data_IF_374674784954
#
_entry.id   IF_374674784954
#
_cell.length_a   1.000
_cell.length_b   1.000
_cell.length_c   1.000
_cell.angle_alpha   90.00
_cell.angle_beta   90.00
_cell.angle_gamma   90.00
#
_symmetry.space_group_name_H-M   'P 1'
#
loop_
_entity.id
_entity.type
_entity.pdbx_description
1 polymer ?
#
# COMPACT_ATOMS: atom_id res chain seq x y z
N UNK A 1 -3.82 24.73 -13.51
CA UNK A 1 -4.12 24.86 -11.72
C UNK A 1 -2.22 24.73 -11.40
N UNK A 2 -2.02 25.21 -10.51
CA UNK A 2 -1.08 25.19 -9.80
C UNK A 2 -0.76 23.63 -9.35
N UNK A 3 0.18 23.36 -9.84
CA UNK A 3 0.59 21.57 -9.05
C UNK A 3 0.84 21.81 -7.99
N UNK A 4 0.39 20.35 -7.08
CA UNK A 4 0.22 20.33 -5.84
C UNK A 4 1.77 20.38 -5.02
N UNK A 5 2.18 21.12 -4.22
CA UNK A 5 3.46 20.83 -3.46
C UNK A 5 3.56 19.95 -2.22
N UNK A 6 4.77 19.21 -2.64
CA UNK A 6 4.93 17.60 -1.70
C UNK A 6 6.39 18.10 -1.01
N UNK A 7 6.07 17.37 0.06
CA UNK A 7 7.43 17.74 1.05
C UNK A 7 7.51 15.63 1.05
N UNK A 8 8.59 14.97 0.94
CA UNK A 8 8.70 13.69 0.55
C UNK A 8 9.47 13.46 2.12
N UNK A 9 9.21 12.60 2.90
CA UNK A 9 9.34 12.56 4.26
C UNK A 9 10.15 10.77 4.49
N UNK A 10 11.47 11.24 4.69
CA UNK A 10 12.43 9.75 4.48
C UNK A 10 12.73 9.16 3.14
N UNK A 11 14.11 9.26 3.22
CA UNK A 11 14.37 8.85 1.80
C UNK A 11 15.37 7.84 1.46
N UNK A 12 14.28 6.65 1.60
CA UNK A 12 14.91 5.29 1.29
C UNK A 12 14.97 4.37 0.09
N UNK A 13 15.15 3.77 -0.45
CA UNK A 13 14.99 2.68 -1.52
C UNK A 13 13.95 3.55 -2.43
N UNK A 14 12.81 3.38 -1.69
CA UNK A 14 11.35 3.57 -2.63
C UNK A 14 11.02 5.10 -2.73
N UNK A 15 11.59 6.06 -2.36
CA UNK A 15 11.39 7.39 -2.13
C UNK A 15 12.79 7.29 -3.61
N UNK A 16 14.04 6.96 -3.36
CA UNK A 16 15.23 7.31 -4.56
C UNK A 16 14.84 6.90 -5.76
N UNK A 17 14.59 5.51 -5.74
CA UNK A 17 14.16 4.50 -6.94
C UNK A 17 12.88 4.88 -7.71
N UNK A 18 11.59 5.27 -6.69
CA UNK A 18 10.40 5.58 -7.63
C UNK A 18 10.11 6.38 -7.30
N UNK A 19 9.82 7.42 -5.66
CA UNK A 19 8.60 8.33 -5.96
C UNK A 19 9.39 9.90 -6.02
N UNK A 20 10.72 9.56 -6.17
CA UNK A 20 11.44 10.94 -6.46
C UNK A 20 11.20 11.62 -8.02
N UNK A 21 11.82 10.28 -8.66
CA UNK A 21 11.62 10.17 -9.89
C UNK A 21 10.59 10.47 -10.61
N UNK A 22 9.35 9.86 -10.03
CA UNK A 22 7.72 10.28 -10.28
C UNK A 22 7.33 11.40 -10.61
N UNK A 23 8.01 12.35 -9.91
CA UNK A 23 8.05 14.19 -9.84
C UNK A 23 8.36 14.44 -11.78
N UNK A 24 8.93 13.66 -12.23
CA UNK A 24 9.31 14.26 -13.47
C UNK A 24 8.43 13.97 -14.23
N UNK A 25 7.21 12.82 -14.27
CA UNK A 25 6.34 12.43 -15.15
C UNK A 25 4.96 12.76 -14.68
N UNK A 26 4.60 13.15 -13.08
CA UNK A 26 3.77 13.85 -12.70
C UNK A 26 2.99 15.19 -13.10
N UNK A 27 1.82 15.32 -13.54
CA UNK A 27 1.30 16.89 -13.86
C UNK A 27 0.94 17.45 -13.34
N UNK A 28 0.40 17.07 -12.47
CA UNK A 28 -0.68 17.98 -11.07
C UNK A 28 0.25 17.87 -10.12
N UNK A 29 1.34 17.14 -9.27
CA UNK A 29 2.44 16.91 -8.36
C UNK A 29 3.75 17.91 -8.88
N UNK A 30 4.03 18.94 -7.56
CA UNK A 30 5.31 19.20 -7.43
C UNK A 30 6.26 18.64 -6.44
N UNK A 31 7.42 18.30 -6.15
CA UNK A 31 8.71 18.79 -5.76
C UNK A 31 8.68 19.92 -4.91
N UNK A 32 8.49 20.16 -3.63
CA UNK A 32 8.79 21.38 -2.77
C UNK A 32 10.01 20.73 -2.19
N UNK A 33 10.52 19.93 -0.82
CA UNK A 33 10.93 19.24 -0.05
C UNK A 33 11.39 18.29 0.02
N UNK A 34 12.70 17.85 0.35
CA UNK A 34 13.09 16.87 1.18
C UNK A 34 13.24 16.73 2.45
N UNK A 35 12.71 15.69 3.30
CA UNK A 35 13.36 15.53 4.69
C UNK A 35 13.97 14.00 5.21
N UNK A 36 15.16 14.03 5.75
CA UNK A 36 15.86 12.82 6.01
C UNK A 36 16.53 13.17 7.61
N UNK A 37 17.13 12.56 7.71
CA UNK A 37 17.98 11.93 8.82
C UNK A 37 19.65 12.23 8.54
N UNK A 38 19.64 11.96 6.91
CA UNK A 38 20.97 12.34 6.63
C UNK A 38 20.89 13.53 5.85
N UNK A 39 21.74 14.77 6.41
CA UNK A 39 21.48 15.93 5.73
C UNK A 39 22.02 15.94 4.49
N UNK A 40 23.43 15.37 4.40
CA UNK A 40 24.38 14.96 2.75
C UNK A 40 23.40 14.59 1.85
N UNK A 41 22.75 13.51 2.05
CA UNK A 41 21.88 12.69 1.52
C UNK A 41 20.75 12.84 0.44
N UNK A 42 20.13 14.04 2.08
CA UNK A 42 19.49 15.00 1.39
C UNK A 42 19.29 16.09 0.76
N UNK A 43 20.66 17.25 0.72
CA UNK A 43 21.16 18.00 -0.13
C UNK A 43 21.36 17.54 -1.43
N UNK A 44 21.87 16.42 -1.77
CA UNK A 44 22.06 15.55 -3.07
C UNK A 44 20.88 15.46 -4.04
N UNK A 45 20.09 15.17 -2.89
CA UNK A 45 18.98 14.64 -3.91
C UNK A 45 17.88 15.64 -3.71
N UNK A 46 18.38 16.34 -3.07
CA UNK A 46 17.49 17.72 -3.19
C UNK A 46 18.19 18.66 -4.58
N UNK A 47 19.01 18.70 -4.97
CA UNK A 47 19.65 19.20 -6.38
C UNK A 47 19.40 18.23 -7.25
N UNK A 48 19.53 17.28 -7.42
CA UNK A 48 19.13 15.95 -8.19
C UNK A 48 17.76 16.05 -9.08
N UNK A 49 16.59 15.96 -7.90
CA UNK A 49 15.62 16.12 -8.27
C UNK A 49 15.23 17.37 -8.48
N UNK A 50 15.72 18.56 -8.11
CA UNK A 50 15.28 19.88 -8.33
C UNK A 50 13.94 20.54 -7.16
N UNK A 51 14.44 20.12 -5.89
CA UNK A 51 13.43 20.26 -4.41
C UNK A 51 13.88 21.86 -3.74
N UNK A 52 13.14 22.73 -3.97
CA UNK A 52 13.44 24.04 -3.21
C UNK A 52 14.55 23.96 -1.84
N UNK A 53 14.17 22.79 -1.21
CA UNK A 53 14.84 22.49 0.02
C UNK A 53 14.71 21.64 0.90
N UNK A 54 15.70 21.50 1.95
CA UNK A 54 15.85 20.00 2.65
C UNK A 54 16.21 20.47 4.15
N UNK A 55 15.19 19.71 4.78
CA UNK A 55 15.57 19.68 6.14
C UNK A 55 15.73 18.22 6.95
N UNK A 56 16.70 18.53 7.86
CA UNK A 56 16.27 17.01 8.37
C UNK A 56 15.18 16.89 9.31
N UNK A 57 14.91 15.85 9.92
CA UNK A 57 14.06 15.26 10.97
C UNK A 57 13.39 16.08 12.08
N UNK A 58 14.98 17.07 12.91
CA UNK A 58 14.30 17.78 13.63
C UNK A 58 13.79 18.92 13.57
N UNK A 59 14.12 19.58 11.96
CA UNK A 59 13.40 20.33 11.31
C UNK A 59 12.25 20.45 10.50
N UNK A 60 11.53 19.20 10.62
CA UNK A 60 10.23 19.07 10.27
C UNK A 60 9.05 19.61 10.38
N UNK A 61 9.15 20.28 11.41
CA UNK A 61 7.95 21.42 11.95
C UNK A 61 8.35 22.74 10.55
N UNK A 62 9.15 22.83 10.78
CA UNK A 62 10.10 24.35 10.01
C UNK A 62 9.33 23.98 8.42
N UNK A 63 9.52 22.66 7.95
CA UNK A 63 9.30 22.24 6.46
C UNK A 63 7.80 22.30 6.52
N UNK A 64 7.07 22.27 7.50
CA UNK A 64 5.63 22.28 7.37
C UNK A 64 5.01 23.75 7.46
N UNK A 65 5.72 24.69 7.87
CA UNK A 65 5.58 25.74 8.20
C UNK A 65 5.34 26.29 6.55
N UNK A 66 6.29 25.25 5.65
CA UNK A 66 6.77 26.56 4.20
C UNK A 66 5.37 26.41 3.63
N UNK A 67 4.72 27.40 2.93
CA UNK A 67 3.82 27.81 2.49
C UNK A 67 3.39 26.91 1.11
N UNK A 68 4.51 26.51 0.30
CA UNK A 68 4.65 26.00 -0.94
C UNK A 68 4.15 24.53 -0.53
N UNK A 69 4.27 23.73 0.64
CA UNK A 69 4.24 22.71 0.95
C UNK A 69 2.55 22.22 1.20
N UNK A 70 1.90 21.70 0.40
CA UNK A 70 0.31 21.43 0.68
C UNK A 70 0.34 19.59 1.43
N UNK A 71 0.74 19.10 0.76
CA UNK A 71 1.03 17.75 1.24
C UNK A 71 1.95 17.35 1.58
N UNK A 72 2.35 16.07 2.38
CA UNK A 72 3.39 15.18 2.58
C UNK A 72 2.96 13.89 2.63
N UNK A 73 4.27 13.19 1.48
CA UNK A 73 4.05 11.81 1.17
C UNK A 73 5.33 11.35 2.17
N UNK A 74 4.88 10.41 2.89
CA UNK A 74 5.52 9.67 3.80
C UNK A 74 6.32 8.11 2.91
N UNK A 75 7.25 8.06 3.41
CA UNK A 75 8.41 6.89 2.98
C UNK A 75 9.14 6.70 3.98
N UNK A 76 9.25 6.63 4.85
CA UNK A 76 9.55 6.28 6.17
C UNK A 76 9.27 4.75 6.63
N UNK A 77 9.87 4.42 7.80
CA UNK A 77 9.57 3.19 7.75
C UNK A 77 8.09 3.18 8.46
N UNK A 78 7.23 2.33 8.37
CA UNK A 78 5.92 1.91 8.58
C UNK A 78 5.54 2.28 10.40
N UNK A 79 6.63 1.96 11.25
CA UNK A 79 6.67 2.49 12.83
C UNK A 79 6.96 4.06 12.70
N UNK A 80 7.08 4.27 11.93
CA UNK A 80 7.28 5.75 11.70
C UNK A 80 6.19 6.82 11.33
N UNK A 81 5.15 6.34 10.25
CA UNK A 81 4.38 6.55 9.86
C UNK A 81 3.16 7.72 10.35
N UNK A 82 2.81 7.02 11.92
CA UNK A 82 1.75 7.76 12.83
C UNK A 82 2.23 8.65 13.17
N UNK A 83 3.83 9.02 13.50
CA UNK A 83 4.34 10.39 13.95
C UNK A 83 4.17 11.75 13.01
N UNK A 84 5.22 11.21 11.71
CA UNK A 84 4.61 12.60 10.73
C UNK A 84 3.38 12.57 10.29
N UNK A 85 2.84 11.46 10.17
CA UNK A 85 1.49 12.10 9.83
C UNK A 85 0.64 12.92 10.64
N UNK A 86 0.59 12.33 11.76
CA UNK A 86 0.32 13.00 12.91
C UNK A 86 0.75 14.77 13.47
N UNK A 87 1.73 15.09 12.73
CA UNK A 87 2.69 16.78 12.61
C UNK A 87 2.27 17.21 11.53
N UNK A 88 1.97 16.50 10.20
CA UNK A 88 1.51 16.88 9.12
C UNK A 88 0.07 17.30 9.39
N UNK A 89 -0.96 16.80 9.53
CA UNK A 89 -2.37 16.99 10.01
C UNK A 89 -2.32 17.82 10.70
N UNK A 90 -1.62 18.24 12.05
CA UNK A 90 -2.00 19.31 12.68
C UNK A 90 -1.58 20.96 12.14
N UNK A 91 -0.18 20.54 11.00
CA UNK A 91 0.00 21.64 10.78
C UNK A 91 -1.08 22.03 9.10
N UNK A 92 -2.06 21.39 8.85
CA UNK A 92 -2.98 21.27 7.83
C UNK A 92 -2.31 20.97 6.60
N UNK A 93 -1.47 20.08 7.09
CA UNK A 93 -0.97 19.77 5.19
C UNK A 93 -1.93 17.88 5.22
N UNK A 94 -2.03 17.58 3.59
CA UNK A 94 -2.84 16.66 3.29
C UNK A 94 -1.26 15.06 3.35
N UNK A 95 -1.76 14.53 3.17
CA UNK A 95 -1.36 13.00 3.79
C UNK A 95 -1.10 12.11 2.54
N UNK A 96 -0.49 11.80 1.94
CA UNK A 96 0.09 10.60 1.41
C UNK A 96 1.43 9.82 1.62
N UNK A 97 0.87 8.87 2.29
CA UNK A 97 1.42 7.55 3.28
C UNK A 97 1.50 6.26 2.69
N UNK A 98 3.15 5.91 2.32
CA UNK A 98 3.35 4.25 2.34
C UNK A 98 2.77 3.48 2.51
N UNK A 99 2.31 2.22 1.97
CA UNK A 99 1.98 0.68 2.62
C UNK A 99 3.45 0.09 3.61
N UNK A 100 2.46 -0.24 4.73
CA UNK A 100 1.47 -0.63 5.11
C UNK A 100 1.18 0.88 6.17
N UNK A 101 -0.09 1.14 5.89
CA UNK A 101 -0.47 2.17 6.91
C UNK A 101 0.11 2.67 8.14
N UNK A 102 0.60 1.32 8.68
CA UNK A 102 1.12 1.92 10.34
C UNK A 102 1.32 0.55 10.14
N UNK A 103 2.07 -0.20 11.36
CA UNK A 103 2.35 -1.21 12.21
C UNK A 103 1.20 -1.80 12.86
N UNK A 104 0.33 -1.14 13.50
CA UNK A 104 -0.96 -1.59 14.17
C UNK A 104 -2.57 -0.98 13.96
N UNK A 105 -3.77 -1.60 14.20
CA UNK A 105 -4.69 -1.27 13.98
C UNK A 105 -4.85 0.33 14.86
N UNK A 106 -4.45 0.26 15.95
CA UNK A 106 -4.28 1.46 16.94
C UNK A 106 -3.46 2.83 16.13
N UNK A 107 -2.19 2.17 15.45
CA UNK A 107 -1.36 3.31 14.80
C UNK A 107 -2.48 4.02 13.88
N UNK A 108 -2.78 3.12 12.91
CA UNK A 108 -3.74 3.58 12.13
C UNK A 108 -5.23 4.44 12.40
N UNK A 109 -6.14 4.10 13.28
CA UNK A 109 -6.34 4.58 13.88
C UNK A 109 -6.31 6.16 14.55
N UNK A 110 -5.02 5.92 15.06
CA UNK A 110 -4.80 7.93 15.73
C UNK A 110 -4.26 8.65 14.05
N UNK A 111 -3.75 7.64 13.22
CA UNK A 111 -3.59 8.71 11.73
C UNK A 111 -4.55 9.10 11.12
N UNK A 112 -6.24 8.21 11.36
CA UNK A 112 -7.78 8.23 10.64
C UNK A 112 -8.11 9.68 11.23
N UNK A 113 -7.70 9.66 12.31
CA UNK A 113 -8.51 10.50 13.51
C UNK A 113 -7.48 11.90 13.89
N UNK A 114 -6.36 12.10 13.53
CA UNK A 114 -5.49 13.11 13.25
C UNK A 114 -6.02 14.15 12.03
N UNK A 115 -5.76 13.03 10.97
CA UNK A 115 -6.14 13.90 9.69
C UNK A 115 -7.94 14.45 9.49
N UNK A 116 -8.72 13.35 9.81
CA UNK A 116 -10.18 14.23 10.13
C UNK A 116 -10.15 15.28 10.94
N UNK A 117 -10.06 14.79 12.46
CA UNK A 117 -9.84 16.12 13.40
C UNK A 117 -9.22 17.52 13.01
N UNK A 118 -8.54 17.51 11.54
CA UNK A 118 -7.97 18.79 10.95
C UNK A 118 -8.28 18.71 10.14
N UNK A 119 -9.41 18.12 9.36
CA UNK A 119 -9.69 18.45 7.90
C UNK A 119 -8.93 18.52 6.97
N UNK A 120 -7.89 17.20 6.92
CA UNK A 120 -6.91 17.23 6.07
C UNK A 120 -7.35 15.49 5.55
N UNK A 121 -7.14 15.57 4.17
CA UNK A 121 -6.79 14.38 3.83
C UNK A 121 -5.88 13.18 3.98
N UNK A 122 -6.30 11.98 3.96
CA UNK A 122 -5.24 10.69 4.27
C UNK A 122 -5.46 9.83 3.04
N UNK A 123 -4.61 9.79 2.15
CA UNK A 123 -4.01 8.43 0.92
C UNK A 123 -3.06 7.94 1.71
N UNK A 124 -3.58 6.22 1.38
CA UNK A 124 -2.79 5.03 1.69
C UNK A 124 -2.29 4.62 0.09
N UNK A 125 -0.99 5.05 0.34
CA UNK A 125 -0.39 4.89 -1.38
C UNK A 125 -0.40 3.12 -1.94
N UNK A 126 -1.75 3.11 -2.61
CA UNK A 126 -1.50 1.69 -3.60
C UNK A 126 -2.21 1.72 -4.48
N UNK A 127 -0.53 1.86 -5.34
CA UNK A 127 -0.74 2.11 -6.69
C UNK A 127 -1.24 1.25 -8.05
N UNK A 128 -1.60 0.54 -7.60
CA UNK A 128 -2.63 -0.33 -8.23
C UNK A 128 -4.01 0.17 -8.57
N UNK A 129 -4.91 1.22 -7.61
CA UNK A 129 -5.50 1.68 -8.30
C UNK A 129 -5.59 2.08 -9.43
N UNK A 130 -4.68 2.80 -10.19
CA UNK A 130 -4.26 3.96 -10.64
C UNK A 130 -3.63 2.96 -11.96
N UNK A 131 -3.07 1.54 -11.69
CA UNK A 131 -2.36 0.55 -12.90
C UNK A 131 -3.35 -0.19 -13.88
N UNK A 132 -3.05 0.26 -15.17
CA UNK A 132 -4.13 -0.49 -16.24
C UNK A 132 -4.55 -1.60 -16.04
N UNK A 133 -3.79 -2.30 -15.81
CA UNK A 133 -4.36 -3.69 -16.10
C UNK A 133 -4.57 -4.24 -14.87
N UNK A 134 -4.61 -3.48 -13.78
CA UNK A 134 -5.48 -4.11 -12.47
C UNK A 134 -7.32 -2.86 -12.58
N UNK A 135 -7.01 -1.82 -13.12
CA UNK A 135 -7.95 -1.20 -13.52
C UNK A 135 -8.95 -2.35 -14.60
N UNK A 136 -8.14 -3.01 -15.40
CA UNK A 136 -8.80 -3.50 -16.91
C UNK A 136 -9.42 -5.03 -16.30
N UNK A 137 -8.65 -5.77 -14.43
CA UNK A 137 -9.32 -6.80 -14.08
C UNK A 137 -10.54 -6.29 -13.08
N UNK A 138 -9.84 -5.22 -12.57
CA UNK A 138 -11.29 -4.77 -11.85
C UNK A 138 -12.65 -4.79 -12.30
N UNK A 139 -12.57 -4.01 -14.07
CA UNK A 139 -13.51 -3.94 -14.89
C UNK A 139 -13.81 -5.02 -14.99
N UNK A 140 -13.36 -6.50 -15.71
CA UNK A 140 -13.63 -7.90 -15.55
C UNK A 140 -14.76 -8.35 -14.67
N UNK A 141 -14.57 -8.16 -13.69
CA UNK A 141 -14.85 -8.29 -12.36
C UNK A 141 -16.18 -7.58 -11.86
N UNK A 142 -16.36 -6.10 -11.76
CA UNK A 142 -17.10 -5.30 -12.23
C UNK A 142 -18.47 -5.61 -12.79
N UNK A 143 -18.00 -5.81 -13.96
CA UNK A 143 -19.19 -5.84 -15.20
C UNK A 143 -19.90 -7.43 -15.36
N UNK A 144 -19.55 -8.38 -14.15
CA UNK A 144 -20.34 -9.53 -14.22
C UNK A 144 -19.68 -10.34 -15.49
N UNK A 145 -19.01 -10.21 -15.96
CA UNK A 145 -18.45 -11.51 -17.23
C UNK A 145 -17.92 -12.51 -16.90
N UNK A 146 -17.30 -12.63 -15.43
CA UNK A 146 -16.69 -13.41 -14.91
C UNK A 146 -18.07 -14.66 -14.06
N UNK A 147 -19.21 -13.91 -14.46
CA UNK A 147 -20.02 -14.39 -13.01
C UNK A 147 -19.77 -14.46 -11.99
N UNK A 148 -20.62 -14.85 -10.81
CA UNK A 148 -20.22 -15.25 -9.69
C UNK A 148 -18.83 -15.33 -9.10
N UNK A 149 -17.87 -14.38 -8.32
CA UNK A 149 -16.66 -15.28 -8.49
C UNK A 149 -16.48 -16.09 -7.29
N UNK A 150 -15.37 -16.96 -7.27
CA UNK A 150 -16.04 -17.68 -5.87
C UNK A 150 -14.25 -18.15 -5.93
N UNK A 151 -13.45 -17.91 -5.95
CA UNK A 151 -12.11 -18.45 -5.68
C UNK A 151 -11.09 -17.20 -6.27
N UNK A 152 -10.06 -16.36 -5.41
CA UNK A 152 -9.44 -15.84 -5.92
C UNK A 152 -7.74 -16.66 -5.46
N UNK A 153 -6.96 -16.54 -6.43
CA UNK A 153 -5.38 -16.85 -5.77
C UNK A 153 -4.66 -15.99 -5.68
N UNK A 154 -3.51 -15.49 -5.27
CA UNK A 154 -2.47 -14.69 -5.13
C UNK A 154 -1.48 -15.21 -4.62
N UNK A 155 -0.42 -14.48 -5.14
CA UNK A 155 0.94 -14.05 -4.17
C UNK A 155 1.91 -13.35 -4.76
N UNK A 156 2.81 -12.80 -4.04
CA UNK A 156 3.47 -11.74 -4.10
C UNK A 156 4.95 -11.88 -3.34
N UNK A 157 6.39 -12.65 -3.89
CA UNK A 157 7.19 -13.34 -3.25
C UNK A 157 8.86 -12.76 -3.71
N UNK A 158 10.10 -12.33 -2.97
CA UNK A 158 10.53 -11.82 -3.53
C UNK A 158 11.89 -12.88 -2.67
N UNK A 159 12.67 -13.01 -3.43
CA UNK A 159 14.16 -13.72 -2.86
C UNK A 159 15.02 -12.66 -1.78
N UNK A 160 14.81 -12.82 -0.69
CA UNK A 160 16.01 -11.66 -0.01
C UNK A 160 17.33 -12.42 0.49
N UNK A 161 18.39 -12.59 -0.05
CA UNK A 161 19.53 -13.68 0.26
C UNK A 161 20.10 -12.95 1.40
N UNK A 162 20.50 -13.78 2.14
CA UNK A 162 21.94 -13.27 4.01
C UNK A 162 22.69 -12.13 2.86
N UNK A 163 23.11 -11.45 3.39
CA UNK A 163 23.63 -9.97 2.77
C UNK A 163 23.44 -9.38 2.06
N UNK A 164 22.18 -9.27 1.58
CA UNK A 164 21.79 -7.92 0.92
C UNK A 164 21.88 -6.60 1.51
N UNK A 165 20.98 -5.68 0.28
CA UNK A 165 21.04 -4.12 1.24
C UNK A 165 19.39 -4.04 1.76
N UNK A 166 19.04 -5.25 2.19
CA UNK A 166 17.52 -5.19 2.69
C UNK A 166 18.08 -4.34 4.24
N UNK A 167 17.41 -3.30 4.25
CA UNK A 167 17.82 -2.50 5.56
C UNK A 167 17.18 -3.80 7.22
N UNK A 168 18.08 -2.85 8.22
CA UNK A 168 18.08 -3.91 9.14
C UNK A 168 16.69 -3.88 9.99
N UNK A 169 16.13 -2.55 9.99
CA UNK A 169 14.77 -2.16 10.38
C UNK A 169 13.71 -3.08 10.07
N UNK A 170 13.32 -3.65 8.80
CA UNK A 170 12.54 -4.59 7.92
C UNK A 170 12.21 -5.93 8.72
N UNK A 171 13.51 -6.29 9.43
CA UNK A 171 13.58 -7.51 10.03
C UNK A 171 13.14 -6.98 11.85
N UNK A 172 12.62 -5.90 12.23
CA UNK A 172 12.29 -5.11 13.31
C UNK A 172 10.66 -5.13 13.53
N UNK A 173 10.38 -5.96 14.01
CA UNK A 173 8.74 -6.52 14.81
C UNK A 173 8.37 -4.27 14.26
N UNK A 174 8.71 -3.69 15.89
CA UNK A 174 8.65 -2.92 15.89
C UNK A 174 8.39 -1.38 14.66
N UNK A 175 9.29 -1.72 13.92
CA UNK A 175 9.58 -1.11 12.27
C UNK A 175 9.11 -1.46 11.54
N UNK A 176 8.95 -2.49 11.17
CA UNK A 176 8.00 -3.29 10.06
C UNK A 176 6.89 -3.66 10.73
N UNK A 177 6.61 -3.45 11.28
CA UNK A 177 4.73 -4.83 11.60
C UNK A 177 5.05 -5.98 11.75
N UNK A 178 5.79 -6.55 10.93
CA UNK A 178 5.98 -8.28 10.42
C UNK A 178 6.97 -8.23 9.24
N UNK A 179 7.04 -9.51 8.34
CA UNK A 179 7.93 -9.51 7.11
C UNK A 179 6.97 -9.28 6.00
N UNK A 180 6.92 -10.24 5.25
CA UNK A 180 6.90 -10.45 4.02
C UNK A 180 5.12 -10.17 3.70
N UNK A 181 4.36 -10.51 4.73
CA UNK A 181 2.81 -10.44 4.91
C UNK A 181 2.79 -8.83 4.75
N UNK A 182 3.81 -7.85 5.62
CA UNK A 182 3.48 -6.43 5.63
C UNK A 182 3.81 -5.79 4.74
N UNK A 183 4.85 -6.61 4.19
CA UNK A 183 5.55 -5.74 2.85
C UNK A 183 5.38 -6.11 1.43
N UNK A 184 4.73 -7.34 1.10
CA UNK A 184 4.64 -8.07 0.21
C UNK A 184 2.95 -8.18 -0.18
N UNK A 185 2.59 -9.07 0.63
CA UNK A 185 1.19 -9.16 1.51
C UNK A 185 0.21 -8.39 1.63
N UNK A 186 0.70 -7.21 1.79
CA UNK A 186 -0.26 -5.96 1.93
C UNK A 186 -0.96 -5.62 0.50
N UNK A 187 -0.47 -5.99 -0.37
CA UNK A 187 -0.60 -5.57 -1.90
C UNK A 187 -1.81 -7.25 -2.14
N UNK A 188 -1.58 -8.31 -2.04
CA UNK A 188 -2.43 -9.30 -1.52
C UNK A 188 -3.62 -9.01 -1.20
N UNK A 189 -3.74 -8.87 0.03
CA UNK A 189 -4.93 -8.66 1.13
C UNK A 189 -5.57 -7.06 0.17
N UNK A 190 -5.08 -5.92 -0.30
CA UNK A 190 -5.35 -4.84 -0.24
C UNK A 190 -6.06 -5.14 -1.46
N UNK A 191 -5.03 -5.29 -3.20
CA UNK A 191 -6.08 -5.16 -3.72
C UNK A 191 -6.70 -6.24 -4.42
N UNK A 192 -6.97 -7.59 -3.78
CA UNK A 192 -8.27 -8.38 -4.10
C UNK A 192 -9.27 -7.83 -3.27
N UNK A 193 -9.21 -7.32 -2.20
CA UNK A 193 -10.51 -6.32 -1.54
C UNK A 193 -11.16 -5.56 -2.35
N UNK A 194 -10.42 -4.70 -2.98
CA UNK A 194 -10.33 -3.90 -4.52
C UNK A 194 -10.82 -4.50 -5.09
N UNK A 195 -10.54 -5.75 -5.57
CA UNK A 195 -11.14 -6.00 -7.16
C UNK A 195 -12.33 -6.02 -6.94
N UNK A 196 -12.90 -7.24 -5.41
CA UNK A 196 -14.72 -7.50 -5.17
C UNK A 196 -15.05 -6.58 -4.63
N UNK A 197 -14.64 -5.52 -4.21
CA UNK A 197 -15.40 -4.58 -2.94
C UNK A 197 -15.99 -5.32 -1.79
N UNK A 198 -15.53 -5.66 -1.51
CA UNK A 198 -15.88 -6.96 -0.01
C UNK A 198 -14.69 -6.84 0.55
N UNK A 199 -15.04 -6.94 2.21
CA UNK A 199 -14.26 -7.08 3.33
C UNK A 199 -14.51 -8.59 4.00
N UNK A 200 -13.33 -9.27 4.33
CA UNK A 200 -13.23 -10.57 4.51
C UNK A 200 -13.72 -11.00 5.71
N UNK A 201 -14.27 -12.31 6.27
CA UNK A 201 -14.90 -12.10 7.87
C UNK A 201 -14.20 -12.81 8.68
N UNK A 202 -13.62 -13.76 8.03
CA UNK A 202 -12.22 -14.85 8.85
C UNK A 202 -11.40 -15.04 8.12
N UNK A 203 -9.81 -15.22 8.89
CA UNK A 203 -8.63 -15.49 8.00
C UNK A 203 -8.18 -16.74 8.93
N UNK A 204 -7.43 -17.79 8.17
CA UNK A 204 -6.94 -18.71 8.28
C UNK A 204 -5.60 -18.66 7.82
N UNK A 205 -4.44 -18.88 8.62
CA UNK A 205 -3.29 -18.99 7.77
C UNK A 205 -1.72 -19.29 8.90
N UNK A 206 -0.92 -20.00 8.21
CA UNK A 206 0.34 -20.78 8.59
C UNK A 206 1.57 -19.89 7.98
N UNK A 207 2.50 -19.58 8.95
CA UNK A 207 3.87 -19.17 8.57
C UNK A 207 5.04 -20.37 8.87
N UNK A 208 5.86 -19.77 8.20
CA UNK A 208 7.30 -20.26 8.64
C UNK A 208 8.73 -19.44 8.61
N UNK A 209 9.40 -20.12 8.76
CA UNK A 209 10.81 -19.38 8.67
C UNK A 209 12.02 -20.77 9.02
N UNK A 210 12.61 -20.60 7.79
CA UNK A 210 13.82 -21.20 8.09
C UNK A 210 15.00 -20.51 8.60
N UNK A 211 15.41 -19.56 8.16
CA UNK A 211 16.70 -18.93 8.45
C UNK A 211 16.13 -18.00 9.82
N UNK A 212 16.18 -18.79 11.11
CA UNK A 212 16.02 -18.06 12.48
C UNK A 212 16.77 -17.04 12.67
N UNK A 213 18.03 -17.24 12.31
CA UNK A 213 19.13 -16.32 13.22
C UNK A 213 18.66 -14.52 12.35
N UNK A 214 18.16 -14.77 10.71
CA UNK A 214 17.40 -13.57 10.26
C UNK A 214 16.27 -13.09 11.11
N UNK A 215 15.39 -13.62 10.68
CA UNK A 215 14.12 -13.76 10.52
C UNK A 215 13.91 -13.92 12.24
N UNK A 216 14.48 -13.27 13.00
CA UNK A 216 13.92 -13.65 14.69
C UNK A 216 12.95 -12.74 14.61
N UNK A 217 12.58 -11.96 14.80
CA UNK A 217 11.26 -11.02 15.21
C UNK A 217 10.00 -10.80 13.86
N UNK A 218 10.14 -11.44 12.93
CA UNK A 218 8.93 -11.69 11.91
C UNK A 218 9.33 -12.65 11.38
N UNK A 219 8.30 -13.02 10.18
CA UNK A 219 8.30 -14.49 9.59
C UNK A 219 9.27 -14.18 8.36
N UNK A 220 9.31 -14.95 7.73
CA UNK A 220 10.10 -15.35 5.96
C UNK A 220 9.23 -16.02 5.84
N UNK A 221 8.19 -16.54 5.50
CA UNK A 221 7.01 -16.39 4.57
C UNK A 221 5.62 -17.00 5.46
N UNK A 222 4.39 -16.84 4.53
CA UNK A 222 3.37 -16.81 5.19
C UNK A 222 2.26 -17.43 4.00
N UNK A 223 1.83 -18.24 4.60
CA UNK A 223 0.42 -18.19 3.36
C UNK A 223 -0.89 -18.37 4.53
N UNK A 224 -1.77 -17.99 3.73
CA UNK A 224 -3.38 -17.13 4.48
C UNK A 224 -4.51 -18.13 2.96
N UNK A 225 -5.73 -18.01 3.88
CA UNK A 225 -6.90 -17.85 3.14
C UNK A 225 -7.50 -16.86 4.00
N UNK A 226 -8.44 -16.46 3.35
CA UNK A 226 -9.36 -14.97 3.67
C UNK A 226 -10.73 -15.63 2.92
N UNK A 227 -11.78 -15.96 3.72
CA UNK A 227 -13.39 -16.15 3.51
C UNK A 227 -14.23 -14.56 3.18
N UNK A 228 -15.33 -14.84 2.60
CA UNK A 228 -15.58 -13.55 2.49
C UNK A 228 -17.43 -13.69 2.43
N UNK A 229 -18.06 -12.37 3.17
CA UNK A 229 -19.94 -12.67 3.36
C UNK A 229 -20.28 -13.75 2.23
N UNK A 230 -20.07 -12.83 1.22
CA UNK A 230 -20.53 -13.72 -0.26
C UNK A 230 -19.89 -14.82 -0.42
N UNK A 231 -19.35 -15.79 0.19
CA UNK A 231 -18.63 -16.98 0.19
C UNK A 231 -17.37 -17.32 -0.46
N UNK A 232 -16.99 -16.33 -1.51
CA UNK A 232 -15.39 -16.09 -1.79
C UNK A 232 -14.47 -16.84 -1.30
N UNK A 233 -13.66 -17.40 -1.41
CA UNK A 233 -12.49 -17.74 -0.96
C UNK A 233 -10.95 -17.07 -1.79
N UNK A 234 -10.05 -15.94 -0.63
CA UNK A 234 -8.87 -15.80 -1.50
C UNK A 234 -7.97 -16.68 -0.60
N UNK A 235 -7.20 -17.44 -1.54
CA UNK A 235 -5.64 -18.31 -1.04
C UNK A 235 -4.50 -17.04 -1.41
N UNK A 236 -3.72 -16.65 -0.30
CA UNK A 236 -2.55 -15.83 -0.73
C UNK A 236 -1.26 -16.47 0.01
N UNK A 237 -0.70 -16.12 -0.63
CA UNK A 237 0.93 -16.05 -0.08
C UNK A 237 2.26 -15.70 -0.14
N UNK A 238 2.90 -14.87 0.44
CA UNK A 238 4.00 -13.92 0.29
C UNK A 238 5.06 -14.20 1.72
N UNK A 239 6.27 -14.61 0.55
CA UNK A 239 7.90 -15.24 1.29
C UNK A 239 9.10 -14.01 0.86
N UNK A 240 9.89 -14.03 1.84
CA UNK A 240 11.45 -13.60 1.22
C UNK A 240 12.18 -14.61 1.27
N UNK A 241 11.80 -15.71 1.21
CA UNK A 241 12.81 -17.06 0.88
C UNK A 241 12.50 -17.52 -0.52
N UNK A 242 11.66 -16.96 -1.10
CA UNK A 242 11.39 -17.51 -3.16
C UNK A 242 11.82 -16.30 -3.67
N UNK A 243 11.95 -17.25 -4.90
CA UNK A 243 12.12 -16.29 -6.36
C UNK A 243 10.89 -14.98 -6.30
N UNK A 244 11.08 -13.91 -7.21
CA UNK A 244 10.17 -13.17 -7.32
C UNK A 244 8.99 -13.81 -7.94
N UNK A 245 7.72 -13.62 -7.69
CA UNK A 245 6.28 -14.27 -8.18
C UNK A 245 5.74 -13.13 -7.83
N UNK A 246 4.74 -12.99 -8.63
CA UNK A 246 3.20 -11.88 -8.36
C UNK A 246 2.16 -12.24 -9.88
N UNK A 247 1.53 -12.12 -9.12
CA UNK A 247 -0.19 -12.18 -9.47
C UNK A 247 -1.22 -12.62 -8.72
N UNK A 248 -1.98 -11.89 -9.60
CA UNK A 248 -3.54 -12.76 -9.34
C UNK A 248 -4.31 -13.14 -10.10
N UNK A 249 -4.87 -13.97 -9.97
CA UNK A 249 -6.19 -14.73 -10.73
C UNK A 249 -7.44 -15.07 -9.95
N UNK A 250 -8.42 -14.89 -10.52
CA UNK A 250 -9.59 -14.69 -10.38
C UNK A 250 -10.57 -15.76 -11.14
N UNK A 251 -11.58 -16.61 -10.15
CA UNK A 251 -12.47 -17.52 -10.99
C UNK A 251 -13.44 -17.40 -10.64
N UNK A 252 -14.50 -17.34 -11.55
CA UNK A 252 -16.16 -17.05 -11.22
C UNK A 252 -16.58 -18.47 -12.27
N UNK A 253 -18.00 -18.51 -11.80
CA UNK A 253 -18.87 -19.18 -12.80
C UNK A 253 -18.50 -19.36 -14.34
N UNK A 254 -18.52 -18.06 -14.96
CA UNK A 254 -18.33 -18.48 -16.58
C UNK A 254 -17.13 -17.81 -16.98
N UNK A 255 -16.20 -18.13 -15.86
CA UNK A 255 -14.51 -17.97 -16.38
C UNK A 255 -13.93 -17.65 -15.51
N UNK A 256 -12.46 -17.34 -16.03
CA UNK A 256 -11.24 -16.66 -15.07
C UNK A 256 -10.48 -16.17 -15.96
N UNK A 257 -9.80 -14.87 -15.28
CA UNK A 257 -8.70 -14.17 -15.36
C UNK A 257 -7.60 -13.68 -14.45
N UNK A 258 -6.53 -13.99 -15.29
CA UNK A 258 -5.32 -13.63 -14.47
C UNK A 258 -3.89 -12.51 -14.62
N UNK A 259 -4.17 -11.87 -13.97
CA UNK A 259 -2.87 -10.82 -13.91
C UNK A 259 -1.53 -10.87 -13.44
N UNK A 260 -0.63 -10.60 -14.45
CA UNK A 260 0.73 -11.70 -13.97
C UNK A 260 1.79 -10.86 -15.12
N UNK A 261 2.98 -10.09 -14.28
CA UNK A 261 2.88 -10.00 -12.99
C UNK A 261 1.86 -8.52 -12.70
N UNK A 262 1.49 -9.20 -11.30
CA UNK A 262 0.75 -8.00 -10.96
C UNK A 262 1.03 -6.64 -10.16
N UNK A 263 2.18 -6.94 -9.35
CA UNK A 263 2.48 -5.76 -7.92
C UNK A 263 4.06 -5.43 -7.91
N UNK A 264 4.53 -6.30 -9.56
CA UNK A 264 6.06 -5.23 -9.71
C UNK A 264 6.25 -4.14 -10.44
N UNK A 265 6.83 -2.80 -10.46
CA UNK A 265 6.71 -2.01 -10.88
C UNK A 265 7.14 -1.25 -12.39
N UNK A 266 7.95 -2.42 -12.24
CA UNK A 266 9.00 -1.87 -13.70
C UNK A 266 8.73 -3.21 -15.30
N UNK A 267 7.78 -4.06 -14.89
CA UNK A 267 7.62 -5.03 -15.76
C UNK A 267 6.39 -4.65 -16.84
N UNK A 268 6.25 -4.75 -17.80
CA UNK A 268 4.91 -4.96 -18.47
C UNK A 268 3.71 -6.20 -17.64
N UNK A 269 2.32 -6.25 -18.25
CA UNK A 269 1.60 -6.90 -17.71
C UNK A 269 0.83 -7.73 -18.69
N UNK A 270 0.63 -9.11 -18.53
CA UNK A 270 -0.41 -9.38 -19.10
C UNK A 270 -1.32 -10.44 -18.26
N UNK A 271 -3.01 -9.49 -19.03
CA UNK A 271 -4.25 -9.82 -18.54
C UNK A 271 -4.77 -11.24 -19.58
N UNK A 272 -4.63 -12.07 -19.11
CA UNK A 272 -5.58 -13.27 -19.99
C UNK A 272 -6.29 -13.83 -19.04
N UNK A 273 -7.14 -14.98 -19.73
CA UNK A 273 -8.25 -15.41 -19.22
C UNK A 273 -8.70 -16.53 -20.26
N UNK A 274 -10.07 -17.41 -19.82
CA UNK A 274 -11.18 -17.60 -20.12
C UNK A 274 -12.38 -17.05 -20.08
N UNK A 275 -13.31 -16.81 -20.80
CA UNK A 275 -14.46 -16.04 -20.49
C UNK A 275 -16.09 -16.90 -21.32
N UNK A 276 -16.94 -17.47 -20.63
CA UNK A 276 -17.54 -18.62 -21.49
C UNK A 276 -17.10 -18.95 -23.18
N UNK A 277 -16.03 -19.64 -22.44
CA UNK A 277 -15.41 -20.56 -23.38
C UNK A 277 -14.46 -19.81 -24.31
N UNK A 278 -14.08 -18.33 -24.51
CA UNK A 278 -13.15 -18.16 -25.27
C UNK A 278 -12.45 -17.08 -24.75
N UNK A 279 -11.40 -17.82 -25.30
CA UNK A 279 -10.13 -16.61 -24.56
C UNK A 279 -9.77 -15.33 -24.76
N UNK A 280 -8.97 -14.82 -24.11
CA UNK A 280 -8.58 -13.73 -24.16
C UNK A 280 -7.12 -13.31 -23.26
N UNK A 281 -6.45 -11.86 -24.09
CA UNK A 281 -4.95 -11.68 -23.72
C UNK A 281 -5.03 -10.28 -23.94
N UNK A 282 -4.49 -9.48 -22.96
CA UNK A 282 -4.17 -7.91 -23.15
C UNK A 282 -2.73 -7.91 -22.66
N UNK A 283 -1.87 -7.08 -23.02
CA UNK A 283 -0.92 -6.76 -22.64
C UNK A 283 -0.72 -5.07 -22.23
N UNK A 284 -0.32 -4.78 -21.18
CA UNK A 284 -0.13 -3.68 -20.54
C UNK A 284 1.74 -3.23 -20.36
N UNK A 285 2.08 -2.45 -21.23
CA UNK A 285 2.85 -1.86 -20.91
C UNK A 285 3.67 -1.22 -19.82
N UNK A 286 4.46 -1.90 -18.79
CA UNK A 286 4.65 -0.71 -17.60
C UNK A 286 4.67 0.82 -17.76
N UNK A 287 3.96 1.66 -16.93
CA UNK A 287 4.14 2.66 -17.09
C UNK A 287 4.57 3.58 -15.54
N UNK A 288 4.55 4.78 -15.12
CA UNK A 288 4.79 5.28 -13.54
C UNK A 288 3.79 5.64 -13.22
N UNK A 289 3.63 4.28 -12.33
CA UNK A 289 2.33 4.27 -11.51
C UNK A 289 2.32 5.80 -10.08
N UNK A 290 3.38 5.50 -9.70
CA UNK A 290 4.15 6.60 -8.92
C UNK A 290 3.40 8.18 -9.40
N UNK A 291 3.63 7.75 -10.24
CA UNK A 291 3.39 9.20 -11.15
C UNK A 291 1.90 9.61 -11.00
N UNK A 292 0.99 8.31 -11.28
CA UNK A 292 -0.41 8.22 -11.24
C UNK A 292 -1.01 8.94 -10.14
N UNK A 293 -0.55 7.92 -9.00
CA UNK A 293 -1.13 8.15 -7.53
C UNK A 293 -0.67 9.22 -6.76
N UNK A 294 0.30 10.15 -7.32
CA UNK A 294 0.96 11.38 -7.27
C UNK A 294 -0.32 12.45 -7.77
N UNK A 295 -0.70 12.27 -8.91
CA UNK A 295 -1.47 13.06 -9.97
C UNK A 295 -2.94 13.01 -9.39
N UNK A 296 -3.14 11.57 -8.63
CA UNK A 296 -4.58 11.50 -8.30
C UNK A 296 -4.86 11.62 -6.76
N UNK A 297 -4.10 11.96 -5.98
CA UNK A 297 -3.91 12.58 -4.77
C UNK A 297 -4.09 14.07 -4.60
N UNK A 298 -2.99 14.30 -5.99
CA UNK A 298 -3.09 16.11 -5.70
C UNK A 298 -4.50 16.33 -6.28
N UNK A 299 -5.24 15.80 -7.60
CA UNK A 299 -6.91 16.07 -7.86
C UNK A 299 -7.44 15.90 -6.62
N UNK A 300 -7.48 15.22 -5.84
CA UNK A 300 -8.33 15.01 -4.72
C UNK A 300 -8.14 15.81 -3.55
N UNK A 301 -6.47 16.61 -3.51
CA UNK A 301 -6.34 17.60 -2.54
C UNK A 301 -6.96 19.23 -3.46
N UNK A 302 -7.34 19.52 -4.94
CA UNK A 302 -7.43 20.38 -5.46
C UNK A 302 -9.37 20.17 -5.09
N UNK A 303 -9.72 19.24 -5.48
CA UNK A 303 -11.19 19.43 -5.22
C UNK A 303 -11.90 19.34 -4.07
N UNK A 304 -10.88 19.00 -3.12
CA UNK A 304 -10.79 18.44 -1.63
C UNK A 304 -12.35 16.84 -1.30
N UNK A 305 -11.60 16.23 -2.41
CA UNK A 305 -12.52 15.05 -2.60
C UNK A 305 -11.80 13.92 -2.05
N UNK A 306 -12.26 13.06 -1.42
CA UNK A 306 -11.90 12.07 -0.55
C UNK A 306 -11.61 11.29 -1.36
N UNK A 307 -9.97 10.68 -1.26
CA UNK A 307 -9.01 9.68 -1.69
C UNK A 307 -9.88 8.46 -1.62
N UNK A 308 -9.51 7.50 -2.79
CA UNK A 308 -9.58 6.43 -2.79
C UNK A 308 -7.68 5.71 -3.71
N UNK A 309 -7.46 4.68 -2.31
CA UNK A 309 -7.73 4.30 -1.28
C UNK A 309 -7.67 5.05 -0.11
N UNK A 310 -8.23 5.28 1.33
CA UNK A 310 -8.30 6.57 2.16
C UNK A 310 -7.90 5.59 3.00
N UNK A 311 -6.66 6.19 3.95
CA UNK A 311 -6.51 5.90 5.46
C UNK A 311 -7.08 4.76 6.11
N UNK A 312 -9.23 4.75 6.02
CA UNK A 312 -9.63 3.52 6.28
C UNK A 312 -9.63 2.48 5.68
N UNK A 313 -9.20 2.41 4.58
CA UNK A 313 -9.27 1.28 3.59
C UNK A 313 -7.39 1.07 3.81
N UNK A 314 -6.33 1.53 4.36
CA UNK A 314 -5.69 1.24 4.99
C UNK A 314 -5.36 0.47 6.05
N UNK A 315 -6.09 1.06 6.87
CA UNK A 315 -6.59 0.66 8.39
C UNK A 315 -7.25 -0.45 8.33
N UNK A 316 -8.17 -0.93 7.33
CA UNK A 316 -8.90 -2.36 7.23
C UNK A 316 -8.01 -3.05 6.44
N UNK A 317 -6.94 -3.18 5.61
CA UNK A 317 -5.98 -3.82 5.98
C UNK A 317 -4.90 -4.14 6.65
N UNK A 318 -4.34 -3.70 7.69
CA UNK A 318 -4.27 -3.89 8.93
C UNK A 318 -4.77 -4.65 9.95
N UNK A 319 -6.18 -4.54 10.14
CA UNK A 319 -7.01 -5.37 10.74
C UNK A 319 -7.30 -6.69 10.53
N UNK A 320 -7.43 -6.94 8.87
CA UNK A 320 -6.60 -8.13 8.28
C UNK A 320 -6.00 -9.01 8.17
N UNK A 321 -4.63 -8.23 8.60
CA UNK A 321 -2.99 -8.66 8.68
C UNK A 321 -3.20 -9.44 10.10
N UNK A 322 -3.46 -7.96 11.26
CA UNK A 322 -3.94 -8.97 11.99
C UNK A 322 -4.06 -10.21 12.79
N UNK A 323 -5.42 -10.12 12.28
CA UNK A 323 -6.28 -11.49 12.12
C UNK A 323 -5.73 -12.89 11.38
N UNK A 324 -4.90 -12.98 10.21
CA UNK A 324 -4.25 -13.49 9.42
C UNK A 324 -2.63 -13.81 10.26
N UNK A 325 -1.56 -12.85 11.41
CA UNK A 325 -1.05 -13.12 11.96
C UNK A 325 -1.54 -14.12 13.27
N UNK A 326 -3.13 -13.19 13.74
CA UNK A 326 -3.36 -13.94 15.11
C UNK A 326 -3.79 -15.79 14.91
N UNK A 327 -4.64 -15.96 13.54
CA UNK A 327 -4.65 -17.37 12.80
C UNK A 327 -3.27 -17.67 12.76
N UNK A 328 -2.42 -17.35 12.57
CA UNK A 328 -1.03 -18.25 12.02
C UNK A 328 -0.72 -18.60 14.16
N UNK A 329 -0.68 -17.63 14.42
CA UNK A 329 -0.44 -18.22 15.65
C UNK A 329 -1.31 -19.13 16.83
N UNK A 330 -2.71 -18.67 16.13
CA UNK A 330 -3.64 -19.98 17.03
C UNK A 330 -3.45 -21.53 16.34
N UNK A 331 -3.27 -21.48 14.94
CA UNK A 331 -3.04 -22.55 14.04
C UNK A 331 -4.76 -22.61 13.86
N UNK A 332 -5.38 -22.23 14.11
CA UNK A 332 -6.82 -22.05 13.68
C UNK A 332 -7.59 -21.07 13.19
N UNK A 333 -9.26 -20.86 11.99
CA UNK A 333 -9.79 -19.74 11.86
C UNK A 333 -9.64 -18.95 13.02
N UNK A 334 -9.99 -17.39 12.81
CA UNK A 334 -10.01 -16.07 13.28
C UNK A 334 -10.84 -15.11 12.65
N UNK A 335 -12.00 -14.66 13.27
CA UNK A 335 -13.15 -14.12 12.94
C UNK A 335 -12.17 -12.62 12.63
N UNK A 336 -12.42 -11.45 11.65
CA UNK A 336 -11.68 -10.09 11.11
C UNK A 336 -13.07 -9.12 11.79
N UNK A 337 -12.21 -8.66 12.85
CA UNK A 337 -13.93 -7.61 13.53
C UNK A 337 -12.77 -6.21 13.00
N UNK A 338 -13.56 -5.59 12.27
CA UNK A 338 -13.26 -4.14 11.49
C UNK A 338 -13.78 -3.05 13.22
N UNK A 339 -13.35 -2.03 13.20
CA UNK A 339 -13.44 -1.18 13.94
C UNK A 339 -14.60 -0.33 13.29
N UNK A 340 -15.62 -0.21 14.12
CA UNK A 340 -17.11 0.84 13.82
C UNK A 340 -16.49 2.01 12.86
N UNK A 341 -16.95 2.28 12.03
CA UNK A 341 -16.78 3.62 10.98
C UNK A 341 -17.60 4.85 11.77
N UNK A 342 -16.56 5.73 12.35
CA UNK A 342 -17.32 6.81 13.23
C UNK A 342 -18.12 7.79 11.96
N UNK A 343 -18.53 7.12 11.10
CA UNK A 343 -19.46 7.72 10.29
C UNK A 343 -21.11 7.99 10.53
N UNK A 344 -21.64 6.91 11.32
CA UNK A 344 -22.44 6.28 12.07
C UNK A 344 -23.46 7.45 13.54
N UNK A 345 -22.35 8.05 13.82
CA UNK A 345 -23.03 8.86 15.02
C UNK A 345 -23.65 10.35 14.38
N UNK A 346 -24.64 9.99 13.40
CA UNK A 346 -25.99 11.23 12.85
C UNK A 346 -27.14 10.82 12.48
N UNK A 347 -28.32 11.09 13.98
CA UNK A 347 -29.35 10.78 14.44
C UNK A 347 -29.45 9.20 14.96
N UNK A 348 -30.00 10.25 16.38
CA UNK A 348 -31.02 10.14 17.31
C UNK A 348 -31.58 11.40 17.37
#
# INVERSE_FOLDING_TARGET
MKPVGYAVVGLGAIAQQAVLPAFANAKDARLVALVSGDKEKAGRLANQFQANSHYSYGQYAECLKNPDVEAVYLTTPPGEHEKYAALAARAKKHVLCEKPLATTVDACRRMVRACRDNKVLLMTAYRKYFEPGSVALKKIISSGQLGRVDIIHTAFTEFRPAGDSTPDWMFKRKMSGGGPLMDLGVYCVNTCRWLVDEDPIQAMAFQWTRDRKRFKEVEEGIAFRLNFPSGLVLQGTSSWGSVLTSFVQVHGEKGWASLSPAFAFEDDRRLSGKISGKWFGDEFRAIDEFALELDAFAGCVRENRKPEPDGEQGMRDIVIIDAIYRSAKKGRPVAIRYPRSSSKRRKS
#
